data_IF_840757800558
#
_entry.id   IF_840757800558
#
_cell.length_a   1.000
_cell.length_b   1.000
_cell.length_c   1.000
_cell.angle_alpha   90.00
_cell.angle_beta   90.00
_cell.angle_gamma   90.00
#
_symmetry.space_group_name_H-M   'P 1'
#
loop_
_entity.id
_entity.type
_entity.pdbx_description
1 polymer ?
#
# COMPACT_ATOMS: atom_id res chain seq x y z
N UNK A 1 -21.32 -12.69 16.20
CA UNK A 1 -21.67 -13.99 15.80
C UNK A 1 -22.80 -14.37 14.09
N UNK A 2 -23.05 -13.22 14.10
CA UNK A 2 -23.96 -13.19 12.93
C UNK A 2 -23.06 -12.85 11.83
N UNK A 3 -22.06 -11.46 11.78
CA UNK A 3 -21.27 -11.36 10.60
C UNK A 3 -20.62 -12.31 9.79
N UNK A 4 -19.82 -13.14 10.73
CA UNK A 4 -18.98 -14.15 10.12
C UNK A 4 -19.58 -15.43 9.27
N UNK A 5 -21.17 -15.64 9.50
CA UNK A 5 -21.88 -16.81 8.66
C UNK A 5 -22.54 -16.44 7.76
N UNK A 6 -22.75 -14.57 7.93
CA UNK A 6 -23.05 -14.21 6.55
C UNK A 6 -21.63 -13.78 5.28
N UNK A 7 -20.67 -13.81 5.92
CA UNK A 7 -19.13 -13.88 4.85
C UNK A 7 -19.07 -15.53 4.16
N UNK A 8 -19.50 -16.57 4.94
CA UNK A 8 -19.48 -17.94 4.37
C UNK A 8 -20.30 -17.84 3.52
N UNK A 9 -21.39 -17.34 3.90
CA UNK A 9 -22.63 -17.79 2.77
C UNK A 9 -22.37 -16.62 1.28
N UNK A 10 -22.02 -15.57 1.81
CA UNK A 10 -21.31 -14.92 0.52
C UNK A 10 -20.65 -15.59 -0.39
N UNK A 11 -19.49 -16.07 0.12
CA UNK A 11 -18.69 -16.51 -0.13
C UNK A 11 -18.47 -18.01 -1.20
N UNK A 12 -19.66 -18.73 -0.72
CA UNK A 12 -20.49 -20.05 -1.23
C UNK A 12 -21.12 -19.12 -2.42
N UNK A 13 -21.90 -18.30 -2.62
CA UNK A 13 -22.70 -17.67 -3.71
C UNK A 13 -21.34 -17.29 -4.51
N UNK A 14 -19.98 -16.83 -4.33
CA UNK A 14 -19.13 -16.55 -5.47
C UNK A 14 -18.52 -17.54 -5.99
N UNK A 15 -18.50 -19.09 -5.58
CA UNK A 15 -18.11 -20.24 -6.25
C UNK A 15 -19.47 -20.60 -7.33
N UNK A 16 -20.90 -20.77 -6.21
CA UNK A 16 -21.68 -20.80 -7.33
C UNK A 16 -21.62 -20.01 -8.55
N UNK A 17 -21.89 -18.99 -8.66
CA UNK A 17 -21.17 -17.81 -9.85
C UNK A 17 -20.61 -18.01 -10.88
N UNK A 18 -19.58 -18.85 -10.39
CA UNK A 18 -18.54 -19.53 -11.04
C UNK A 18 -16.93 -18.62 -11.02
N UNK A 19 -17.06 -18.40 -9.76
CA UNK A 19 -15.28 -17.75 -9.41
C UNK A 19 -14.80 -19.29 -8.64
N UNK A 20 -13.47 -19.45 -8.75
CA UNK A 20 -12.71 -20.46 -8.57
C UNK A 20 -12.59 -20.74 -6.85
N UNK A 21 -12.85 -22.10 -6.56
CA UNK A 21 -13.17 -22.36 -5.47
C UNK A 21 -11.66 -22.55 -4.59
N UNK A 22 -10.86 -22.35 -5.54
CA UNK A 22 -9.19 -22.79 -4.78
C UNK A 22 -9.56 -20.67 -4.26
N UNK A 23 -9.43 -19.88 -5.53
CA UNK A 23 -9.84 -18.36 -4.88
C UNK A 23 -10.16 -18.08 -4.20
N UNK A 24 -11.78 -18.96 -3.89
CA UNK A 24 -12.41 -18.37 -2.49
C UNK A 24 -11.93 -19.07 -1.11
N UNK A 25 -11.38 -20.26 -1.34
CA UNK A 25 -10.74 -20.60 0.35
C UNK A 25 -9.19 -19.90 0.44
N UNK A 26 -8.82 -18.58 -0.57
CA UNK A 26 -7.62 -18.03 -0.48
C UNK A 26 -8.06 -16.73 0.48
N UNK A 27 -9.00 -16.33 -0.51
CA UNK A 27 -10.23 -15.10 0.45
C UNK A 27 -10.21 -15.82 1.65
N UNK A 28 -11.26 -16.49 2.44
CA UNK A 28 -12.13 -17.15 3.16
C UNK A 28 -10.54 -17.02 4.39
N UNK A 29 -9.07 -17.54 4.15
CA UNK A 29 -7.92 -17.65 4.82
C UNK A 29 -7.92 -16.24 5.47
N UNK A 30 -7.98 -15.30 4.44
CA UNK A 30 -7.82 -13.96 4.76
C UNK A 30 -8.84 -13.03 5.65
N UNK A 31 -9.69 -13.74 5.43
CA UNK A 31 -10.98 -12.85 6.22
C UNK A 31 -10.93 -12.31 7.45
N UNK A 32 -9.98 -13.52 8.44
CA UNK A 32 -10.17 -13.77 9.79
C UNK A 32 -8.82 -12.33 9.81
N UNK A 33 -8.35 -12.12 8.98
CA UNK A 33 -6.85 -11.41 9.39
C UNK A 33 -7.13 -9.43 9.01
N UNK A 34 -8.09 -9.62 7.78
CA UNK A 34 -8.97 -8.32 7.09
C UNK A 34 -10.09 -8.29 7.03
N UNK A 35 -10.63 -7.19 8.06
CA UNK A 35 -12.02 -6.59 7.74
C UNK A 35 -12.71 -5.83 6.59
N UNK A 36 -11.14 -5.52 5.47
CA UNK A 36 -11.99 -5.21 4.89
C UNK A 36 -11.97 -5.96 3.22
N UNK A 37 -11.43 -6.95 3.22
CA UNK A 37 -11.27 -8.35 2.61
C UNK A 37 -13.38 -9.17 2.83
N UNK A 38 -13.40 -9.07 4.40
CA UNK A 38 -14.56 -9.18 4.56
C UNK A 38 -15.99 -8.62 3.58
N UNK A 39 -15.79 -7.43 4.08
CA UNK A 39 -16.47 -5.92 3.36
C UNK A 39 -16.42 -5.72 2.05
N UNK A 40 -15.50 -6.04 1.22
CA UNK A 40 -15.37 -6.38 -0.07
C UNK A 40 -16.14 -8.07 -0.72
N UNK A 41 -16.31 -8.76 0.46
CA UNK A 41 -17.03 -10.28 0.05
C UNK A 41 -18.77 -9.86 0.14
N UNK A 42 -18.66 -8.96 1.05
CA UNK A 42 -20.50 -8.80 1.25
C UNK A 42 -20.73 -8.03 0.15
N UNK A 43 -19.62 -6.67 -0.13
CA UNK A 43 -20.23 -5.37 -1.27
C UNK A 43 -20.47 -6.30 -2.57
N UNK A 44 -19.61 -7.35 -2.93
CA UNK A 44 -19.80 -8.08 -4.23
C UNK A 44 -21.08 -8.70 -4.18
N UNK A 45 -21.69 -9.58 -2.69
CA UNK A 45 -22.74 -10.44 -3.18
C UNK A 45 -24.00 -9.47 -2.91
N UNK A 46 -23.76 -8.20 -2.14
CA UNK A 46 -24.82 -7.47 -2.85
C UNK A 46 -25.07 -6.55 -3.75
N UNK A 47 -24.24 -6.52 -4.73
CA UNK A 47 -23.98 -5.85 -5.61
C UNK A 47 -24.63 -6.68 -7.23
N UNK A 48 -25.76 -6.04 -7.32
CA UNK A 48 -26.55 -6.61 -8.45
C UNK A 48 -26.23 -6.05 -9.75
N UNK A 49 -25.39 -5.28 -9.97
CA UNK A 49 -25.21 -4.97 -11.28
C UNK A 49 -23.37 -5.99 -11.71
N UNK A 50 -23.51 -6.41 -12.87
CA UNK A 50 -22.86 -7.31 -13.54
C UNK A 50 -21.57 -6.87 -13.26
N UNK A 51 -21.39 -5.39 -13.55
CA UNK A 51 -19.50 -4.91 -14.18
C UNK A 51 -19.22 -4.50 -12.63
N UNK A 52 -20.04 -4.00 -11.93
CA UNK A 52 -19.81 -3.36 -10.48
C UNK A 52 -19.07 -4.75 -9.47
N UNK A 53 -19.72 -5.76 -9.84
CA UNK A 53 -19.17 -7.38 -9.35
C UNK A 53 -17.97 -7.78 -9.69
N UNK A 54 -17.91 -7.27 -11.27
CA UNK A 54 -16.23 -7.50 -11.77
C UNK A 54 -15.53 -6.66 -11.25
N UNK A 55 -15.58 -5.35 -11.17
CA UNK A 55 -14.58 -4.76 -10.35
C UNK A 55 -14.39 -4.61 -9.11
N UNK A 56 -15.26 -5.75 -8.21
CA UNK A 56 -15.13 -6.05 -6.92
C UNK A 56 -14.30 -7.42 -6.66
N UNK A 57 -14.49 -8.30 -7.42
CA UNK A 57 -13.83 -9.68 -7.89
C UNK A 57 -12.48 -9.53 -8.21
N UNK A 58 -12.31 -7.91 -9.46
CA UNK A 58 -10.71 -7.69 -9.24
C UNK A 58 -9.85 -6.79 -8.21
N UNK A 59 -10.62 -6.06 -7.31
CA UNK A 59 -10.00 -5.90 -6.00
C UNK A 59 -9.83 -6.67 -4.98
N UNK A 60 -10.32 -8.10 -4.81
CA UNK A 60 -10.43 -9.05 -4.45
C UNK A 60 -9.36 -10.04 -4.61
N UNK A 61 -8.94 -9.94 -6.08
CA UNK A 61 -8.21 -10.70 -6.35
C UNK A 61 -6.53 -10.09 -5.99
N UNK A 62 -6.62 -8.84 -5.94
CA UNK A 62 -5.54 -7.84 -6.42
C UNK A 62 -4.92 -7.44 -4.27
N UNK A 63 -6.25 -7.65 -3.83
CA UNK A 63 -6.20 -8.27 -2.38
C UNK A 63 -5.34 -9.76 -1.28
N UNK A 64 -5.58 -10.45 -2.52
CA UNK A 64 -4.95 -11.81 -2.24
C UNK A 64 -3.96 -11.91 -2.88
N UNK A 65 -3.73 -11.40 -4.18
CA UNK A 65 -2.32 -11.70 -4.63
C UNK A 65 -1.29 -10.49 -3.53
N UNK A 66 -1.76 -9.31 -3.03
CA UNK A 66 -0.85 -8.64 -2.05
C UNK A 66 -0.70 -9.43 -0.96
N UNK A 67 -1.65 -10.17 -0.06
CA UNK A 67 -1.08 -10.87 0.87
C UNK A 67 -0.86 -11.97 0.68
N UNK A 68 -0.33 -12.69 -0.46
CA UNK A 68 0.52 -13.86 -1.43
C UNK A 68 2.21 -13.63 -1.17
N UNK A 69 2.36 -12.38 -1.41
CA UNK A 69 4.29 -11.82 -1.48
C UNK A 69 4.58 -11.89 -0.04
N UNK A 70 3.51 -11.65 1.11
CA UNK A 70 3.94 -11.25 2.28
C UNK A 70 3.50 -12.51 3.31
N UNK A 71 4.20 -13.52 3.40
CA UNK A 71 4.14 -14.77 4.28
C UNK A 71 4.75 -14.43 5.49
N UNK A 72 3.87 -13.58 6.75
CA UNK A 72 4.25 -14.25 8.49
C UNK A 72 4.63 -12.71 9.35
N UNK A 73 3.73 -11.88 9.12
CA UNK A 73 3.68 -11.02 9.91
C UNK A 73 2.67 -10.08 10.24
N UNK A 74 1.56 -10.58 11.01
CA UNK A 74 0.30 -10.26 11.97
C UNK A 74 0.03 -10.47 13.40
N UNK A 75 0.87 -10.59 14.07
CA UNK A 75 0.55 -10.51 15.61
C UNK A 75 0.27 -8.58 16.32
N UNK A 76 -0.72 -8.56 17.28
CA UNK A 76 -1.40 -7.76 18.06
C UNK A 76 -0.15 -6.76 18.11
N UNK A 77 0.97 -6.49 18.48
CA UNK A 77 1.53 -5.82 18.61
C UNK A 77 1.51 -4.12 18.07
N UNK A 78 0.88 -4.40 16.89
CA UNK A 78 1.31 -3.70 15.83
C UNK A 78 0.27 -1.85 15.91
N UNK A 79 -0.70 -1.91 16.71
CA UNK A 79 -1.43 -0.50 16.49
C UNK A 79 -0.54 0.70 16.72
N UNK A 80 0.59 0.60 17.58
CA UNK A 80 1.97 1.83 17.23
C UNK A 80 2.04 1.62 16.32
N UNK A 81 2.77 0.79 15.65
CA UNK A 81 2.92 0.99 14.35
C UNK A 81 2.43 1.70 12.67
N UNK A 82 1.02 0.40 13.60
CA UNK A 82 0.14 1.11 11.97
C UNK A 82 0.33 2.91 12.19
N UNK A 83 0.30 3.85 12.75
CA UNK A 83 0.51 5.65 12.91
C UNK A 83 1.77 5.49 12.32
N UNK A 84 2.82 4.94 12.84
CA UNK A 84 4.48 5.30 12.40
C UNK A 84 4.48 5.30 11.02
N UNK A 85 3.84 3.99 10.09
CA UNK A 85 3.30 3.25 8.79
C UNK A 85 2.83 4.22 8.08
N UNK A 86 1.63 4.97 8.77
CA UNK A 86 1.08 5.27 7.54
C UNK A 86 1.71 6.95 7.82
N UNK A 87 2.25 7.48 8.51
CA UNK A 87 3.01 8.75 8.99
C UNK A 87 4.21 8.78 7.87
N UNK A 88 4.81 7.72 7.66
CA UNK A 88 5.91 7.32 6.71
C UNK A 88 5.46 7.32 5.18
N UNK A 89 4.19 6.95 4.77
CA UNK A 89 3.50 6.55 3.76
C UNK A 89 2.71 7.95 3.43
N UNK A 90 2.33 8.87 4.09
CA UNK A 90 1.76 10.62 4.07
C UNK A 90 3.39 11.32 3.56
N UNK A 91 4.48 10.97 4.33
CA UNK A 91 5.89 11.76 4.09
C UNK A 91 6.49 11.43 2.74
N UNK A 92 6.53 9.78 2.44
CA UNK A 92 6.84 9.38 1.13
C UNK A 92 5.79 10.12 -0.10
N UNK A 93 4.17 9.82 -0.22
CA UNK A 93 3.48 11.12 -0.79
C UNK A 93 3.54 12.76 -0.89
N UNK A 94 4.00 13.06 -0.01
CA UNK A 94 4.45 14.75 0.22
C UNK A 94 5.80 14.51 -0.78
N UNK A 95 6.86 13.52 -0.19
CA UNK A 95 7.68 14.04 -1.30
C UNK A 95 7.84 13.42 -3.10
N UNK A 96 6.82 12.89 -3.16
CA UNK A 96 6.25 12.14 -4.10
C UNK A 96 5.45 13.01 -5.15
N UNK A 97 4.77 13.89 -4.43
CA UNK A 97 3.71 15.08 -4.63
C UNK A 97 4.79 16.37 -5.62
N UNK A 98 5.65 17.06 -4.37
CA UNK A 98 6.47 17.42 -4.54
C UNK A 98 7.31 17.42 -6.17
N UNK A 99 7.80 15.83 -6.35
CA UNK A 99 8.46 15.29 -7.60
C UNK A 99 7.46 16.08 -8.80
N UNK A 100 6.24 16.06 -8.46
CA UNK A 100 4.95 15.39 -9.48
C UNK A 100 4.87 16.92 -9.88
N UNK A 101 5.18 18.07 -8.73
CA UNK A 101 5.00 19.62 -9.01
C UNK A 101 6.21 20.03 -9.73
N UNK A 102 7.52 19.29 -9.64
CA UNK A 102 8.73 20.43 -10.03
C UNK A 102 8.86 19.86 -11.36
N UNK A 103 7.72 18.70 -11.49
CA UNK A 103 7.80 18.37 -12.95
C UNK A 103 6.52 19.04 -14.34
N UNK A 104 6.48 19.82 -13.54
CA UNK A 104 4.85 20.58 -14.26
C UNK A 104 3.83 20.07 -13.69
N UNK A 105 3.40 19.63 -12.83
CA UNK A 105 2.14 19.32 -12.06
C UNK A 105 1.63 17.81 -12.61
N UNK A 106 0.72 17.55 -11.55
CA UNK A 106 -0.51 16.54 -11.94
C UNK A 106 -0.88 16.57 -13.52
N UNK A 107 -1.36 17.88 -13.85
CA UNK A 107 -1.72 17.68 -15.64
C UNK A 107 -0.61 16.91 -16.42
N UNK A 108 0.63 17.54 -16.45
CA UNK A 108 1.50 17.68 -16.96
C UNK A 108 2.34 15.89 -17.05
N UNK A 109 2.48 15.57 -15.75
CA UNK A 109 3.08 14.44 -15.60
C UNK A 109 1.94 12.95 -16.20
N UNK A 110 0.98 13.29 -15.20
CA UNK A 110 -0.26 12.25 -15.78
C UNK A 110 -0.31 12.14 -17.23
N UNK A 111 -0.66 13.27 -18.26
CA UNK A 111 -0.77 12.92 -19.56
C UNK A 111 0.85 12.29 -20.39
N UNK A 112 1.83 12.82 -19.36
CA UNK A 112 2.86 11.97 -20.14
C UNK A 112 3.43 10.35 -19.45
N UNK A 113 2.92 10.13 -18.23
CA UNK A 113 2.65 9.00 -17.87
C UNK A 113 1.95 8.01 -18.51
N UNK A 114 0.80 8.47 -19.20
CA UNK A 114 -0.58 7.75 -19.91
C UNK A 114 -1.66 7.49 -19.03
N UNK A 115 -1.53 8.18 -17.65
CA UNK A 115 -2.62 8.15 -16.68
C UNK A 115 -3.56 8.72 -16.52
N UNK A 116 -4.72 8.36 -16.30
CA UNK A 116 -5.89 9.59 -16.17
C UNK A 116 -5.68 10.14 -15.01
N UNK A 117 -5.44 11.86 -15.29
CA UNK A 117 -5.02 12.96 -14.55
C UNK A 117 -6.08 12.92 -12.89
N UNK A 118 -7.72 12.74 -13.32
CA UNK A 118 -8.26 12.18 -11.59
C UNK A 118 -7.81 11.09 -10.87
N UNK A 119 -6.84 10.21 -11.59
CA UNK A 119 -6.47 8.61 -11.28
C UNK A 119 -4.94 9.53 -10.26
N UNK A 120 -4.10 9.91 -11.12
CA UNK A 120 -2.93 10.46 -9.99
C UNK A 120 -3.35 11.13 -9.14
N UNK A 121 -4.22 12.49 -9.43
CA UNK A 121 -4.58 13.29 -8.30
C UNK A 121 -5.05 12.44 -7.15
N UNK A 122 -6.30 12.05 -7.17
CA UNK A 122 -6.29 10.38 -6.31
C UNK A 122 -5.58 10.01 -5.56
N UNK A 123 -4.38 9.31 -6.43
CA UNK A 123 -3.61 8.24 -5.66
C UNK A 123 -2.64 9.38 -4.52
N UNK A 124 -2.63 10.64 -5.58
CA UNK A 124 -1.19 11.70 -4.76
C UNK A 124 -1.90 11.97 -3.22
N UNK A 125 -3.17 12.35 -3.45
CA UNK A 125 -3.97 12.67 -2.01
C UNK A 125 -4.65 11.48 -0.75
N UNK A 126 -4.49 10.40 -1.64
CA UNK A 126 -5.15 9.00 -0.60
C UNK A 126 -3.92 8.53 0.11
N UNK A 127 -3.95 7.50 1.72
CA UNK A 127 -2.52 6.71 1.77
C UNK A 127 -2.76 5.52 1.35
N UNK A 128 -2.90 5.05 -0.28
CA UNK A 128 -3.01 4.20 -0.98
C UNK A 128 -1.85 4.09 -1.62
N UNK A 129 -1.05 2.25 -1.67
CA UNK A 129 0.00 2.71 -2.19
C UNK A 129 0.25 2.30 -3.84
N UNK A 130 0.69 3.42 -4.71
CA UNK A 130 0.48 3.35 -5.44
C UNK A 130 1.92 2.02 -6.25
N UNK A 131 0.84 1.16 -7.03
CA UNK A 131 1.68 -0.09 -7.77
C UNK A 131 2.56 -0.16 -8.55
N UNK A 132 4.16 -0.91 -7.98
CA UNK A 132 5.24 -0.73 -8.98
C UNK A 132 5.38 -0.38 -10.56
N UNK A 133 4.30 -0.82 -11.47
CA UNK A 133 3.69 -0.47 -12.30
C UNK A 133 3.28 1.05 -12.70
N UNK A 134 3.05 1.55 -12.12
CA UNK A 134 2.27 3.27 -11.99
C UNK A 134 3.78 3.54 -11.63
N UNK A 135 4.52 3.54 -10.25
CA UNK A 135 5.95 4.09 -9.97
C UNK A 135 7.01 4.13 -11.45
N UNK A 136 6.82 3.17 -11.48
CA UNK A 136 7.54 2.72 -13.17
C UNK A 136 7.11 3.77 -14.33
N UNK A 137 5.85 4.24 -14.57
CA UNK A 137 5.24 5.18 -15.48
C UNK A 137 5.99 6.24 -14.72
N UNK A 138 5.94 6.90 -13.63
CA UNK A 138 5.57 8.27 -13.59
C UNK A 138 7.18 8.57 -13.46
N UNK A 139 7.92 7.65 -13.37
CA UNK A 139 9.44 7.55 -13.22
C UNK A 139 10.15 8.04 -14.44
N UNK A 140 9.47 7.34 -15.43
CA UNK A 140 9.68 7.41 -17.32
C UNK A 140 9.28 8.63 -17.38
N UNK A 141 7.71 8.88 -16.60
CA UNK A 141 7.48 10.26 -17.29
C UNK A 141 7.70 11.49 -16.71
N UNK A 142 9.08 11.65 -15.67
CA UNK A 142 9.68 12.58 -14.99
C UNK A 142 11.16 12.18 -15.26
N UNK A 143 11.50 11.58 -16.01
CA UNK A 143 12.85 11.31 -16.51
C UNK A 143 13.63 10.87 -15.40
N UNK A 144 13.37 10.25 -14.23
CA UNK A 144 14.08 9.72 -12.96
C UNK A 144 13.75 8.16 -12.76
N UNK A 145 15.00 7.74 -11.81
CA UNK A 145 14.98 6.38 -11.41
C UNK A 145 14.12 6.40 -10.48
N UNK A 146 13.68 4.56 -10.62
CA UNK A 146 12.56 4.14 -9.43
C UNK A 146 12.60 5.00 -8.08
N UNK A 147 13.48 4.54 -7.78
CA UNK A 147 14.69 5.02 -6.60
C UNK A 147 14.52 6.30 -5.95
N UNK A 148 14.44 7.23 -7.19
CA UNK A 148 14.23 9.15 -6.77
C UNK A 148 12.59 9.27 -6.20
N UNK A 149 11.74 8.08 -6.42
CA UNK A 149 10.43 8.25 -5.89
C UNK A 149 10.30 8.29 -4.59
N UNK A 150 11.31 7.73 -3.71
CA UNK A 150 11.36 7.44 -2.65
C UNK A 150 12.04 8.76 -1.91
N UNK A 151 11.98 8.91 -0.45
CA UNK A 151 12.70 10.04 -0.04
C UNK A 151 14.12 9.19 0.46
N UNK A 152 15.44 9.65 -0.02
CA UNK A 152 16.76 9.29 0.78
C UNK A 152 16.88 9.86 2.05
N UNK A 153 17.59 8.97 2.91
CA UNK A 153 18.05 9.28 4.54
C UNK A 153 18.74 10.89 4.06
N UNK A 154 19.17 11.02 3.36
CA UNK A 154 20.18 12.24 3.12
C UNK A 154 19.08 13.82 3.53
N UNK A 155 17.83 13.56 2.98
CA UNK A 155 17.38 14.65 3.17
C UNK A 155 16.15 14.93 4.27
N UNK A 156 16.13 14.85 5.87
CA UNK A 156 15.30 14.80 6.84
C UNK A 156 14.93 15.95 6.90
N UNK A 157 15.50 17.22 6.42
CA UNK A 157 14.80 18.46 7.02
C UNK A 157 14.02 19.09 6.55
N UNK A 158 13.52 18.60 5.52
CA UNK A 158 11.79 18.95 4.61
C UNK A 158 11.04 18.18 4.48
N UNK A 159 11.12 16.82 5.24
CA UNK A 159 9.95 15.82 5.66
C UNK A 159 9.77 15.56 6.94
N UNK A 160 9.42 17.05 7.65
CA UNK A 160 8.57 17.37 8.62
C UNK A 160 7.31 16.84 8.67
N UNK A 161 6.17 16.20 8.69
CA UNK A 161 4.99 16.02 8.58
C UNK A 161 4.37 16.45 9.48
N UNK A 162 3.97 17.81 9.67
CA UNK A 162 3.17 18.24 11.08
C UNK A 162 1.89 17.06 10.96
N UNK A 163 1.71 15.94 11.78
CA UNK A 163 0.66 15.60 12.20
C UNK A 163 0.55 16.43 13.39
N UNK A 164 -1.27 16.50 13.74
CA UNK A 164 -2.11 17.24 14.63
C UNK A 164 -1.50 16.79 16.14
N UNK A 165 -0.85 17.88 16.77
CA UNK A 165 -0.21 17.81 18.68
C UNK A 165 1.03 16.63 19.20
N UNK A 166 1.93 16.78 18.73
CA UNK A 166 2.97 16.55 19.57
C UNK A 166 3.91 15.32 19.20
N UNK A 167 4.19 14.44 17.88
CA UNK A 167 4.28 13.45 17.51
C UNK A 167 5.44 13.80 16.82
N UNK A 168 6.67 13.95 16.70
CA UNK A 168 7.70 14.16 15.88
C UNK A 168 8.34 12.42 15.51
N UNK A 169 7.96 11.67 14.95
CA UNK A 169 8.63 10.35 14.45
C UNK A 169 10.16 10.51 13.50
N UNK A 170 11.07 10.10 13.69
CA UNK A 170 12.51 9.95 12.94
C UNK A 170 12.17 8.84 12.05
N UNK A 171 11.90 8.55 11.30
CA UNK A 171 11.98 7.07 10.26
C UNK A 171 12.97 6.95 9.51
N UNK A 172 13.94 5.97 9.40
CA UNK A 172 14.99 5.74 8.19
C UNK A 172 14.74 4.88 7.66
N UNK A 173 14.48 4.70 5.98
CA UNK A 173 14.16 3.86 4.60
C UNK A 173 15.14 2.71 4.83
N UNK A 174 16.31 2.78 5.29
CA UNK A 174 17.12 1.66 5.06
C UNK A 174 16.88 0.29 5.60
N UNK A 175 16.37 0.67 6.92
CA UNK A 175 15.69 -1.01 7.70
C UNK A 175 14.67 -1.89 7.40
N UNK A 176 14.15 -1.50 6.29
CA UNK A 176 12.89 -2.14 6.32
C UNK A 176 12.75 -2.93 4.80
N UNK A 177 13.38 -2.74 3.73
CA UNK A 177 13.67 -2.98 2.32
C UNK A 177 14.58 -4.05 2.15
N UNK A 178 15.85 -4.10 2.64
CA UNK A 178 16.85 -4.37 3.02
C UNK A 178 16.99 -5.60 3.91
N UNK A 179 16.79 -6.50 4.49
CA UNK A 179 17.14 -7.46 5.61
C UNK A 179 18.52 -7.76 5.49
N UNK A 180 19.21 -6.77 5.93
CA UNK A 180 20.74 -6.26 6.28
C UNK A 180 20.83 -6.63 7.59
N UNK A 181 21.06 -7.87 8.35
CA UNK A 181 21.96 -7.63 9.94
C UNK A 181 23.05 -6.91 9.63
N UNK A 182 22.37 -5.98 10.69
CA UNK A 182 23.96 -4.75 10.66
C UNK A 182 24.58 -5.32 11.78
N UNK A 183 25.67 -6.16 11.77
CA UNK A 183 26.49 -6.38 12.69
C UNK A 183 26.83 -5.66 14.01
N UNK A 184 26.95 -5.38 15.02
CA UNK A 184 27.66 -4.29 16.18
C UNK A 184 29.28 -4.32 15.23
N UNK A 185 29.45 -2.91 15.04
CA UNK A 185 30.55 -2.71 14.61
C UNK A 185 31.36 -2.65 16.23
N UNK A 186 32.13 -3.71 16.58
CA UNK A 186 32.91 -3.56 17.63
C UNK A 186 34.17 -2.36 17.46
N UNK A 187 33.96 -1.14 18.58
CA UNK A 187 34.90 -0.08 18.81
C UNK A 187 36.20 -1.17 19.16
N UNK A 188 37.34 -1.15 18.05
CA UNK A 188 38.23 -1.91 18.23
C UNK A 188 39.20 0.01 19.00
N UNK A 189 39.11 -0.24 20.11
CA UNK A 189 40.40 0.95 20.76
C UNK A 189 41.99 -0.08 20.91
N UNK A 190 42.46 0.20 19.88
CA UNK A 190 43.81 -0.17 20.13
C UNK A 190 44.79 1.00 19.48
N UNK A 191 45.24 1.77 20.30
CA UNK A 191 46.70 1.64 20.79
C UNK A 191 47.66 2.78 19.83
N UNK A 192 48.23 3.67 20.34
CA UNK A 192 49.39 4.26 20.79
C UNK A 192 49.28 5.48 21.68
#
# INVERSE_FOLDING_TARGET
MTDALNTHASAWRMVDSGVPLAFVKELMALVEASPAIQGLIRMWDQEPDAQERAETLVALQELVEDNAHEPGARSAERLDDDDALLAERMAWKAHLRRLVDAHGGVSAVARRAGLPQPSLSRMLSTPSEPRAKTLMRLAAAMGVEVGALHPTEDEPEKNVVHLSEGYRAEVSYGELLFGVRSRPRRSWRGAR
#
